data_IF_905414712742
#
_entry.id   IF_905414712742
#
_cell.length_a   1.000
_cell.length_b   1.000
_cell.length_c   1.000
_cell.angle_alpha   90.00
_cell.angle_beta   90.00
_cell.angle_gamma   90.00
#
_symmetry.space_group_name_H-M   'P 1'
#
loop_
_entity.id
_entity.type
_entity.pdbx_description
1 polymer ?
#
# COMPACT_ATOMS: atom_id res chain seq x y z
N UNK A 1 -6.82 -17.00 18.24
CA UNK A 1 -6.89 -16.74 16.67
C UNK A 1 -8.17 -17.74 16.17
N UNK A 2 -9.38 -17.31 16.42
CA UNK A 2 -10.15 -17.65 15.97
C UNK A 2 -10.73 -18.14 14.25
N UNK A 3 -9.87 -16.68 13.47
CA UNK A 3 -9.79 -17.20 11.68
C UNK A 3 -8.85 -17.77 11.67
N UNK A 4 -7.79 -17.80 12.10
CA UNK A 4 -6.76 -18.83 11.07
C UNK A 4 -5.83 -19.22 12.43
N UNK A 5 -6.35 -20.29 12.77
CA UNK A 5 -5.89 -21.60 13.70
C UNK A 5 -4.13 -21.39 13.29
N UNK A 6 -3.14 -21.81 12.29
CA UNK A 6 -2.53 -21.99 12.17
C UNK A 6 -1.52 -20.54 11.70
N UNK A 7 -2.31 -19.27 11.87
CA UNK A 7 -1.63 -18.10 11.52
C UNK A 7 -0.93 -17.87 10.45
N UNK A 8 -0.48 -17.26 9.85
CA UNK A 8 0.50 -16.98 8.71
C UNK A 8 0.41 -18.49 7.56
N UNK A 9 0.19 -19.46 8.61
CA UNK A 9 0.87 -21.01 7.45
C UNK A 9 -0.65 -21.27 7.47
N UNK A 10 -1.50 -21.04 7.44
CA UNK A 10 -2.94 -21.46 7.85
C UNK A 10 -3.34 -21.33 6.00
N UNK A 11 -3.74 -22.70 5.31
CA UNK A 11 -4.23 -22.61 4.43
C UNK A 11 -5.32 -21.75 3.75
N UNK A 12 -6.42 -21.02 4.78
CA UNK A 12 -7.37 -20.50 4.37
C UNK A 12 -7.03 -18.74 4.03
N UNK A 13 -5.38 -18.64 5.20
CA UNK A 13 -4.99 -17.63 5.29
C UNK A 13 -3.99 -16.93 3.68
N UNK A 14 -3.27 -18.44 3.21
CA UNK A 14 -2.67 -18.40 1.74
C UNK A 14 -3.09 -18.24 0.43
N UNK A 15 -4.36 -19.51 0.39
CA UNK A 15 -5.19 -20.19 -0.58
C UNK A 15 -6.96 -20.37 -0.63
N UNK A 16 -6.96 -20.53 0.61
CA UNK A 16 -8.53 -20.89 1.06
C UNK A 16 -9.05 -19.59 0.72
N UNK A 17 -10.82 -19.64 1.13
CA UNK A 17 -12.20 -18.99 0.78
C UNK A 17 -11.91 -17.42 1.80
N UNK A 18 -11.07 -17.42 2.56
CA UNK A 18 -10.59 -16.04 3.45
C UNK A 18 -9.38 -15.33 2.57
N UNK A 19 -8.85 -15.88 2.14
CA UNK A 19 -7.42 -15.38 0.51
C UNK A 19 -7.26 -13.90 1.25
N UNK A 20 -6.36 -13.86 2.70
CA UNK A 20 -6.12 -12.69 3.06
C UNK A 20 -4.74 -12.36 2.08
N UNK A 21 -4.18 -13.19 1.84
CA UNK A 21 -2.88 -13.21 1.63
C UNK A 21 -2.78 -12.90 -0.06
N UNK A 22 -3.01 -14.47 -0.96
CA UNK A 22 -3.12 -14.26 -2.14
C UNK A 22 -2.76 -13.17 -2.81
N UNK A 23 -4.21 -12.33 -3.05
CA UNK A 23 -4.69 -11.64 -3.81
C UNK A 23 -3.83 -10.64 -4.06
N UNK A 24 -3.05 -9.86 -2.50
CA UNK A 24 -1.53 -9.12 -2.45
C UNK A 24 -0.76 -9.54 -3.05
N UNK A 25 -0.24 -10.78 -3.45
CA UNK A 25 0.91 -11.63 -3.62
C UNK A 25 0.86 -11.52 -4.96
N UNK A 26 -0.05 -11.47 -5.83
CA UNK A 26 -1.06 -11.68 -7.37
C UNK A 26 -0.86 -10.06 -7.89
N UNK A 27 -1.47 -9.44 -7.08
CA UNK A 27 -1.23 -7.68 -7.39
C UNK A 27 0.68 -7.29 -7.00
N UNK A 28 1.22 -7.63 -6.22
CA UNK A 28 2.72 -7.28 -6.37
C UNK A 28 3.53 -7.87 -7.63
N UNK A 29 2.59 -9.37 -8.34
CA UNK A 29 3.45 -9.67 -9.77
C UNK A 29 2.72 -8.97 -10.53
N UNK A 30 1.44 -8.93 -10.57
CA UNK A 30 0.61 -7.86 -11.60
C UNK A 30 1.71 -6.05 -11.81
N UNK A 31 1.84 -6.21 -10.48
CA UNK A 31 2.81 -4.36 -10.53
C UNK A 31 3.79 -4.69 -11.54
N UNK A 32 4.80 -5.62 -11.05
CA UNK A 32 6.44 -5.71 -11.33
C UNK A 32 5.88 -6.14 -12.55
N UNK A 33 5.03 -6.72 -13.49
CA UNK A 33 4.91 -7.36 -14.64
C UNK A 33 4.40 -6.01 -15.59
N UNK A 34 3.83 -4.94 -14.93
CA UNK A 34 3.37 -4.05 -15.64
C UNK A 34 3.61 -2.63 -15.78
N UNK A 35 4.26 -2.41 -14.45
CA UNK A 35 4.96 -1.07 -14.18
C UNK A 35 6.58 -1.54 -13.02
N UNK A 36 7.07 -3.04 -13.69
CA UNK A 36 8.34 -2.72 -13.22
C UNK A 36 9.06 -1.89 -13.81
N UNK A 37 10.48 -1.56 -13.02
CA UNK A 37 11.08 -0.50 -13.23
C UNK A 37 11.47 -0.23 -14.84
N UNK A 38 11.87 -1.30 -15.27
CA UNK A 38 12.61 -1.32 -17.26
C UNK A 38 11.35 -0.76 -18.14
N UNK A 39 9.91 -1.75 -17.75
CA UNK A 39 9.55 -1.23 -18.56
C UNK A 39 8.55 -0.32 -18.40
N UNK A 40 8.05 0.68 -17.04
CA UNK A 40 8.11 2.00 -16.94
C UNK A 40 8.67 2.63 -17.32
N UNK A 41 10.05 2.85 -17.17
CA UNK A 41 10.96 3.87 -17.62
C UNK A 41 10.86 3.38 -19.24
N UNK A 42 10.35 2.29 -20.07
CA UNK A 42 10.59 2.23 -21.45
C UNK A 42 9.23 3.17 -21.80
N UNK A 43 7.79 2.98 -20.94
CA UNK A 43 6.60 4.03 -21.22
C UNK A 43 6.72 5.39 -21.07
N UNK A 44 8.01 5.55 -20.11
CA UNK A 44 7.88 7.03 -19.85
C UNK A 44 8.73 7.22 -21.29
N UNK A 45 9.39 6.97 -21.64
CA UNK A 45 10.41 7.79 -22.62
C UNK A 45 9.64 7.60 -24.06
N UNK A 46 8.51 6.95 -23.96
CA UNK A 46 7.47 6.67 -25.06
C UNK A 46 6.27 7.70 -24.78
N UNK A 47 6.37 8.28 -23.92
CA UNK A 47 5.53 9.51 -23.43
C UNK A 47 3.84 8.37 -23.76
N UNK A 48 4.21 7.20 -23.14
CA UNK A 48 2.48 6.71 -23.03
C UNK A 48 2.00 6.45 -21.75
N UNK A 49 1.65 8.16 -21.11
CA UNK A 49 1.20 8.16 -20.17
C UNK A 49 -0.25 7.39 -19.35
N UNK A 50 -1.28 7.44 -20.87
CA UNK A 50 -2.49 6.68 -20.63
C UNK A 50 -2.33 5.37 -19.99
N UNK A 51 -1.32 4.31 -20.72
CA UNK A 51 -0.97 3.33 -21.03
C UNK A 51 -0.65 3.30 -19.35
N UNK A 52 0.27 3.81 -18.92
CA UNK A 52 1.07 3.76 -17.56
C UNK A 52 -0.63 4.00 -16.44
N UNK A 53 -0.99 4.97 -16.90
CA UNK A 53 -2.47 5.25 -15.94
C UNK A 53 -3.57 3.88 -16.19
N UNK A 54 -3.76 3.33 -17.38
CA UNK A 54 -4.49 2.14 -17.29
C UNK A 54 -3.98 0.57 -16.43
N UNK A 55 -2.43 0.65 -16.64
CA UNK A 55 -1.84 -0.63 -15.89
C UNK A 55 -2.09 -0.23 -14.43
N UNK A 56 -1.68 1.15 -14.08
CA UNK A 56 -2.13 1.45 -12.20
C UNK A 56 -3.31 1.32 -12.26
N UNK A 57 -4.08 1.41 -12.81
CA UNK A 57 -5.58 1.12 -12.54
C UNK A 57 -6.26 -0.48 -12.40
N UNK A 58 -5.03 -1.03 -13.42
CA UNK A 58 -5.46 -2.35 -13.61
C UNK A 58 -5.45 -3.45 -12.23
N UNK A 59 -3.68 -2.70 -11.43
CA UNK A 59 -3.16 -3.35 -10.07
C UNK A 59 -4.17 -2.67 -9.13
N UNK A 60 -4.50 -1.50 -9.30
CA UNK A 60 -5.24 -1.20 -7.62
C UNK A 60 -6.63 -2.42 -7.75
N UNK A 61 -7.33 -2.45 -8.72
CA UNK A 61 -8.14 -2.99 -9.26
C UNK A 61 -8.38 -4.93 -8.66
N UNK A 62 -6.63 -5.52 -8.71
CA UNK A 62 -6.88 -6.37 -7.83
C UNK A 62 -7.07 -6.71 -6.62
N UNK A 63 -6.95 -5.73 -6.10
CA UNK A 63 -7.31 -5.72 -4.46
C UNK A 63 -8.17 -4.65 -4.21
N UNK A 64 -8.82 -5.81 -3.12
CA UNK A 64 -10.15 -4.83 -2.22
C UNK A 64 -9.61 -3.66 -1.42
N UNK A 65 -7.95 -3.58 -1.47
CA UNK A 65 -7.65 -2.49 -0.02
C UNK A 65 -7.53 -1.07 -0.41
N UNK A 66 -8.02 -0.85 -1.38
CA UNK A 66 -8.29 0.78 -1.75
C UNK A 66 -10.07 1.01 -1.81
N UNK A 67 -10.86 1.74 -0.99
CA UNK A 67 -12.17 1.77 -0.94
C UNK A 67 -12.93 2.20 -2.28
N UNK A 68 -14.01 1.67 -3.01
CA UNK A 68 -14.85 2.48 -3.79
C UNK A 68 -14.73 3.80 -4.58
N UNK A 69 -14.92 4.39 -2.68
CA UNK A 69 -15.13 5.62 -3.29
C UNK A 69 -13.67 6.33 -3.38
N UNK A 70 -12.70 5.55 -2.78
CA UNK A 70 -11.17 6.62 -3.25
C UNK A 70 -10.72 5.81 -4.89
N UNK A 71 -11.43 5.22 -5.37
CA UNK A 71 -11.28 5.11 -6.35
C UNK A 71 -11.77 5.97 -7.66
N UNK A 72 -12.68 6.58 -6.96
CA UNK A 72 -13.65 7.16 -7.91
C UNK A 72 -12.97 8.84 -8.18
N UNK A 73 -12.57 9.20 -7.05
CA UNK A 73 -11.36 10.33 -6.42
C UNK A 73 -10.34 10.21 -7.46
N UNK A 74 -9.30 9.08 -7.55
CA UNK A 74 -8.70 8.73 -8.46
C UNK A 74 -9.03 8.84 -9.94
N UNK A 75 -9.89 8.35 -9.90
CA UNK A 75 -10.61 8.24 -11.57
C UNK A 75 -10.68 9.48 -11.89
N UNK A 76 -11.24 10.62 -11.40
CA UNK A 76 -11.65 12.23 -11.57
C UNK A 76 -10.62 12.99 -11.83
N UNK A 77 -9.46 12.82 -10.86
CA UNK A 77 -8.28 13.27 -10.86
C UNK A 77 -7.50 12.76 -12.05
N UNK A 78 -7.66 11.50 -12.64
CA UNK A 78 -7.10 10.82 -14.51
C UNK A 78 -7.68 11.32 -15.46
N UNK A 79 -8.72 12.16 -15.25
CA UNK A 79 -9.77 12.51 -16.46
C UNK A 79 -9.18 13.37 -17.06
N UNK A 80 -8.60 14.27 -16.65
CA UNK A 80 -7.89 15.62 -17.67
C UNK A 80 -6.52 14.75 -17.97
N UNK A 81 -6.23 14.88 -19.13
CA UNK A 81 -4.74 14.42 -19.68
C UNK A 81 -3.45 14.88 -19.37
N UNK A 82 -3.61 16.39 -18.79
CA UNK A 82 -1.99 16.46 -18.33
C UNK A 82 -1.97 15.73 -16.94
N UNK A 83 -3.09 15.70 -15.97
CA UNK A 83 -2.71 15.02 -14.76
C UNK A 83 -2.10 13.23 -15.07
N UNK A 84 -2.47 12.92 -16.33
CA UNK A 84 -2.07 11.45 -16.67
C UNK A 84 -0.60 11.08 -16.90
N UNK A 85 0.48 12.89 -17.24
CA UNK A 85 1.77 12.61 -17.68
C UNK A 85 2.06 12.75 -16.15
N UNK A 86 1.60 13.99 -15.48
CA UNK A 86 2.04 14.06 -13.85
C UNK A 86 2.10 12.98 -12.93
N UNK A 87 1.22 12.39 -12.91
CA UNK A 87 0.96 11.27 -12.51
C UNK A 87 1.77 9.93 -12.82
N UNK A 88 2.27 9.77 -13.65
CA UNK A 88 3.07 8.96 -14.47
C UNK A 88 4.84 8.85 -14.08
N UNK A 89 5.26 10.71 -14.15
CA UNK A 89 6.36 11.02 -13.68
C UNK A 89 6.63 10.62 -11.97
N UNK A 90 5.25 11.30 -11.49
CA UNK A 90 6.04 10.84 -10.28
C UNK A 90 5.50 9.68 -8.96
N UNK A 91 4.85 9.12 -9.59
CA UNK A 91 4.46 7.83 -9.30
C UNK A 91 5.90 6.67 -9.66
N UNK A 92 6.69 7.03 -11.48
CA UNK A 92 8.28 6.52 -11.34
C UNK A 92 8.29 7.02 -10.25
N UNK A 93 8.83 8.28 -10.06
CA UNK A 93 10.15 9.10 -8.90
C UNK A 93 9.90 8.65 -7.76
N UNK A 94 8.22 8.03 -6.60
CA UNK A 94 7.88 7.38 -6.15
C UNK A 94 8.59 6.03 -5.86
N UNK A 95 8.41 5.65 -6.90
CA UNK A 95 8.88 3.54 -6.70
C UNK A 95 10.41 3.45 -7.27
N UNK A 96 10.69 4.28 -7.92
CA UNK A 96 12.21 3.85 -8.68
C UNK A 96 13.56 5.13 -8.98
N UNK A 97 12.62 6.60 -8.04
CA UNK A 97 13.59 7.71 -8.00
C UNK A 97 15.29 7.31 -7.29
N UNK A 98 15.94 8.19 -7.36
CA UNK A 98 17.00 8.02 -6.44
C UNK A 98 17.16 9.28 -5.35
N UNK A 99 16.09 10.01 -5.34
CA UNK A 99 16.09 11.33 -4.11
C UNK A 99 15.56 10.09 -3.09
N UNK A 100 16.07 10.86 -1.76
CA UNK A 100 15.26 10.25 -0.27
C UNK A 100 13.70 10.15 -0.67
N UNK A 101 13.48 9.37 -0.35
CA UNK A 101 12.16 8.44 0.38
C UNK A 101 11.04 9.48 0.31
N UNK A 102 11.90 10.06 1.41
CA UNK A 102 10.59 11.48 2.24
C UNK A 102 10.22 12.49 1.25
N UNK A 103 11.74 12.83 -0.13
CA UNK A 103 10.89 13.93 -0.86
C UNK A 103 10.11 13.25 -2.01
N UNK A 104 10.50 11.92 -2.62
CA UNK A 104 9.51 11.13 -3.81
C UNK A 104 8.39 11.43 -3.06
N UNK A 105 7.94 10.84 -1.58
CA UNK A 105 6.62 10.42 -0.99
C UNK A 105 5.98 12.00 -1.23
N UNK A 106 6.90 13.28 -1.25
CA UNK A 106 5.55 14.35 -0.67
C UNK A 106 5.48 14.84 -2.32
N UNK A 107 6.48 14.72 -2.91
CA UNK A 107 6.33 15.27 -4.48
C UNK A 107 4.74 14.34 -4.92
N UNK A 108 4.80 12.66 -4.75
CA UNK A 108 3.47 12.26 -5.02
C UNK A 108 2.27 12.81 -4.58
N UNK A 109 2.30 12.82 -2.95
CA UNK A 109 1.50 13.32 -2.10
C UNK A 109 0.64 15.23 -2.27
N UNK A 110 1.58 16.13 -2.87
CA UNK A 110 1.42 17.03 -3.47
C UNK A 110 0.83 17.18 -4.93
N UNK A 111 1.20 15.89 -5.54
CA UNK A 111 0.29 15.58 -7.14
C UNK A 111 -1.15 15.00 -6.87
N UNK A 112 -1.13 14.09 -5.86
CA UNK A 112 -2.75 13.88 -5.80
C UNK A 112 -3.41 14.76 -4.89
N UNK A 113 -2.91 15.61 -3.85
CA UNK A 113 -3.34 17.37 -3.63
C UNK A 113 -3.76 17.72 -5.10
N UNK A 114 -3.34 18.20 -5.77
CA UNK A 114 -3.25 18.43 -7.20
C UNK A 114 -4.56 17.78 -7.89
N UNK A 115 -4.98 16.72 -7.78
CA UNK A 115 -5.42 16.54 -8.79
C UNK A 115 -7.01 15.66 -7.83
N UNK A 116 -6.92 16.13 -6.80
CA UNK A 116 -7.97 16.13 -5.62
C UNK A 116 -8.63 14.61 -5.40
N UNK A 117 -6.96 13.55 -5.55
CA UNK A 117 -7.31 12.17 -5.05
C UNK A 117 -6.48 11.92 -3.67
N UNK A 118 -5.64 13.24 -3.01
CA UNK A 118 -5.25 13.05 -1.88
C UNK A 118 -5.74 11.68 -0.59
N UNK A 119 -5.97 10.67 -0.48
CA UNK A 119 -6.19 9.96 0.64
C UNK A 119 -5.05 9.11 0.77
N UNK A 120 -4.87 8.88 2.12
CA UNK A 120 -3.64 7.38 2.29
C UNK A 120 -3.83 6.12 2.16
N UNK A 121 -5.09 5.64 1.46
CA UNK A 121 -5.20 4.25 0.47
C UNK A 121 -3.95 4.63 -0.97
N UNK A 122 -4.74 5.53 -1.55
CA UNK A 122 -4.06 6.31 -2.98
C UNK A 122 -2.17 6.17 -2.74
N UNK A 123 -2.09 7.05 -1.81
CA UNK A 123 -0.74 7.21 -1.25
C UNK A 123 0.48 6.13 -1.28
N UNK A 124 -0.23 5.28 -0.36
CA UNK A 124 0.75 4.23 0.13
C UNK A 124 0.35 2.91 -0.79
N UNK A 125 -0.74 2.90 -1.70
CA UNK A 125 -0.72 1.40 -1.93
C UNK A 125 0.19 0.63 -3.28
N UNK A 126 0.84 1.39 -3.91
CA UNK A 126 2.05 1.93 -5.06
C UNK A 126 2.95 0.77 -4.50
N UNK A 127 3.49 1.77 -3.49
CA UNK A 127 4.95 1.56 -2.33
C UNK A 127 4.81 0.21 -1.89
N UNK A 128 3.70 -0.32 -1.46
CA UNK A 128 3.26 -1.45 -0.76
C UNK A 128 2.90 -2.38 -1.31
N UNK A 129 2.56 -2.49 -2.89
CA UNK A 129 2.05 -3.81 -3.22
C UNK A 129 3.57 -3.65 -4.17
N UNK A 130 4.52 -2.90 -4.13
CA UNK A 130 5.95 -2.76 -4.96
C UNK A 130 6.95 -3.28 -4.51
N UNK A 131 7.12 -3.39 -3.02
CA UNK A 131 7.91 -3.07 -1.81
C UNK A 131 7.36 -3.44 -0.76
N UNK A 132 6.89 -4.97 -0.85
CA UNK A 132 6.20 -5.59 0.69
C UNK A 132 7.43 -5.82 1.67
N UNK A 133 8.13 -5.99 1.44
CA UNK A 133 9.38 -5.84 2.32
C UNK A 133 9.63 -4.55 3.37
N UNK A 134 9.32 -3.72 2.56
CA UNK A 134 9.54 -1.89 3.81
C UNK A 134 8.66 -1.25 3.70
N UNK A 135 7.22 -1.59 3.04
CA UNK A 135 6.08 -0.75 2.74
C UNK A 135 5.14 -1.21 3.17
N UNK A 136 4.54 -0.40 4.11
CA UNK A 136 3.43 -0.52 4.77
C UNK A 136 2.09 0.25 4.32
N UNK A 137 1.16 -0.70 3.65
CA UNK A 137 -0.58 0.43 3.76
C UNK A 137 -1.34 0.61 4.75
N UNK A 138 -1.43 1.91 4.35
CA UNK A 138 -2.35 3.08 5.56
C UNK A 138 -3.23 3.11 5.40
N UNK A 139 -4.41 2.30 5.90
CA UNK A 139 -5.62 2.62 6.29
C UNK A 139 -6.24 3.58 7.78
N UNK A 140 -6.97 4.79 7.50
CA UNK A 140 -6.40 5.49 8.87
C UNK A 140 -7.12 5.07 10.20
N UNK A 141 -8.43 4.52 9.98
CA UNK A 141 -9.13 3.63 11.47
C UNK A 141 -7.85 2.70 11.84
N UNK A 142 -8.25 1.85 11.05
CA UNK A 142 -7.17 0.21 11.40
C UNK A 142 -6.11 0.76 11.82
N UNK A 143 -5.35 1.77 11.08
CA UNK A 143 -3.76 1.76 11.74
C UNK A 143 -3.54 2.62 13.30
N UNK A 144 -4.57 3.54 12.67
CA UNK A 144 -4.49 4.43 14.13
C UNK A 144 -5.06 3.30 15.50
N UNK A 145 -6.04 2.45 15.37
CA UNK A 145 -6.43 1.22 16.30
C UNK A 145 -4.58 0.99 16.78
N UNK A 146 -4.32 0.17 15.74
CA UNK A 146 -2.82 -0.22 16.17
C UNK A 146 -1.87 0.04 16.91
N UNK A 147 -1.81 1.73 16.39
CA UNK A 147 -0.77 2.03 16.98
C UNK A 147 -1.24 2.78 18.35
N UNK A 148 -2.55 2.95 18.83
CA UNK A 148 -3.02 2.90 20.05
C UNK A 148 -2.58 1.76 21.12
N UNK A 149 -2.70 0.82 20.53
CA UNK A 149 -2.95 -0.91 20.96
C UNK A 149 -1.07 -0.48 21.54
N UNK A 150 -0.87 -0.58 20.74
CA UNK A 150 1.06 -0.17 21.01
C UNK A 150 1.35 1.18 21.62
N UNK A 151 0.46 1.75 22.28
CA UNK A 151 0.93 2.94 22.76
C UNK A 151 2.16 3.74 21.62
N UNK A 152 1.89 4.08 20.49
CA UNK A 152 2.87 4.31 19.38
C UNK A 152 2.32 5.72 18.99
N UNK A 153 2.50 6.68 18.96
CA UNK A 153 2.46 8.09 17.93
C UNK A 153 2.63 8.32 16.75
N UNK A 154 1.40 7.89 16.54
CA UNK A 154 1.88 8.11 14.25
C UNK A 154 1.87 9.01 14.31
N UNK A 155 1.47 10.41 14.66
CA UNK A 155 1.31 11.94 14.23
C UNK A 155 0.24 11.84 13.11
N UNK A 156 -0.62 11.23 13.22
CA UNK A 156 -1.89 11.36 11.96
C UNK A 156 -1.93 12.21 11.96
N UNK A 157 -2.24 12.85 10.61
CA UNK A 157 -3.22 13.96 10.01
C UNK A 157 -3.86 13.14 9.21
N UNK A 158 -4.87 13.80 8.41
CA UNK A 158 -5.56 13.99 7.14
C UNK A 158 -5.13 14.10 6.11
N UNK A 159 -4.38 14.77 6.19
CA UNK A 159 -3.18 15.29 5.12
C UNK A 159 -2.23 14.32 5.11
N UNK A 160 -2.36 14.33 3.84
CA UNK A 160 -0.61 13.41 3.38
C UNK A 160 0.47 14.37 3.88
N UNK A 161 1.47 13.07 4.51
CA UNK A 161 2.60 14.30 5.20
C UNK A 161 3.44 12.68 5.74
N UNK A 162 5.02 13.24 5.11
CA UNK A 162 6.02 12.40 5.57
C UNK A 162 6.17 11.71 6.68
N UNK A 163 5.62 12.60 8.02
CA UNK A 163 6.00 12.14 9.21
C UNK A 163 4.77 10.94 9.93
N UNK A 164 3.49 11.76 9.61
CA UNK A 164 2.66 10.15 9.74
C UNK A 164 2.77 8.67 8.70
N UNK A 165 3.35 8.95 7.62
CA UNK A 165 4.15 7.99 6.60
C UNK A 165 5.35 7.10 7.28
N UNK A 166 6.46 7.78 7.81
CA UNK A 166 7.19 7.25 8.15
C UNK A 166 7.19 6.72 9.93
N UNK A 167 5.93 7.20 10.68
CA UNK A 167 6.09 6.42 11.95
C UNK A 167 4.96 5.55 11.37
N UNK A 168 4.42 5.14 10.44
CA UNK A 168 3.48 4.15 10.23
C UNK A 168 4.40 3.38 10.10
N UNK A 169 5.87 3.22 9.16
CA UNK A 169 6.45 2.24 8.57
C UNK A 169 7.42 1.81 9.78
N UNK A 170 7.26 2.67 10.81
CA UNK A 170 8.03 2.18 12.08
C UNK A 170 7.59 1.62 13.19
N UNK A 171 5.81 1.69 13.53
CA UNK A 171 4.46 0.91 13.64
C UNK A 171 4.54 -0.28 12.87
N UNK A 172 4.83 -0.68 11.93
CA UNK A 172 4.44 -1.61 11.16
C UNK A 172 5.93 -2.61 11.29
N UNK A 173 6.89 -1.91 11.42
CA UNK A 173 8.16 -2.34 11.48
C UNK A 173 8.24 -3.16 13.11
N UNK A 174 8.35 -2.03 14.16
CA UNK A 174 7.48 -2.68 15.53
C UNK A 174 6.73 -4.48 15.61
N UNK A 175 5.58 -4.51 14.70
CA UNK A 175 4.48 -5.38 15.10
C UNK A 175 5.11 -6.43 14.44
N UNK A 176 6.06 -5.95 12.95
CA UNK A 176 6.80 -7.77 12.71
C UNK A 176 7.83 -8.46 13.66
N UNK A 177 8.73 -6.89 14.30
CA UNK A 177 9.68 -7.59 15.46
C UNK A 177 9.01 -8.06 16.61
N UNK A 178 7.86 -7.73 16.84
CA UNK A 178 7.35 -8.33 18.01
C UNK A 178 6.68 -9.33 17.71
N UNK A 179 6.05 -10.13 16.54
CA UNK A 179 5.40 -11.34 16.32
C UNK A 179 6.63 -12.03 16.10
N UNK A 180 7.83 -11.82 15.33
CA UNK A 180 8.93 -12.83 15.62
C UNK A 180 9.38 -13.05 17.00
N UNK A 181 9.50 -12.31 17.92
CA UNK A 181 9.81 -12.13 18.85
C UNK A 181 8.95 -13.18 19.94
N UNK A 182 8.03 -13.17 19.72
CA UNK A 182 6.98 -14.22 20.02
C UNK A 182 7.05 -15.96 20.66
N UNK A 183 7.85 -15.87 19.24
CA UNK A 183 8.45 -17.45 19.08
C UNK A 183 7.52 -18.41 18.75
N UNK A 184 6.39 -18.07 18.09
CA UNK A 184 5.69 -18.74 17.38
C UNK A 184 6.04 -18.92 16.44
N UNK A 185 6.83 -20.00 15.35
CA UNK A 185 6.71 -19.73 13.73
C UNK A 185 5.46 -19.58 13.52
N UNK A 186 4.52 -19.81 13.53
CA UNK A 186 3.56 -19.42 12.75
C UNK A 186 2.86 -18.28 12.94
N UNK A 187 3.50 -17.57 13.69
CA UNK A 187 3.11 -15.75 13.46
C UNK A 187 4.40 -15.21 13.15
N UNK A 188 5.68 -15.54 12.35
CA UNK A 188 6.33 -14.84 11.67
C UNK A 188 5.97 -14.49 10.52
N UNK A 189 6.00 -12.57 10.27
CA UNK A 189 5.46 -12.58 9.29
C UNK A 189 6.79 -12.19 8.08
N UNK A 190 6.30 -13.18 6.45
CA UNK A 190 7.02 -13.16 6.00
C UNK A 190 7.54 -10.98 5.41
N UNK A 191 6.87 -10.01 5.38
CA UNK A 191 6.63 -9.44 4.83
C UNK A 191 5.65 -8.37 5.58
N UNK A 192 5.10 -6.82 4.91
CA UNK A 192 4.21 -6.19 5.30
C UNK A 192 2.99 -6.85 4.87
N UNK A 193 2.76 -7.41 4.17
CA UNK A 193 1.18 -8.14 3.80
C UNK A 193 1.16 -8.71 5.16
N UNK A 194 1.79 -9.83 5.38
CA UNK A 194 1.50 -10.22 6.50
C UNK A 194 1.23 -9.34 7.64
N UNK A 195 1.66 -8.38 8.05
CA UNK A 195 1.65 -7.44 8.67
C UNK A 195 0.40 -6.46 8.78
N UNK A 196 0.12 -6.45 7.34
CA UNK A 196 -1.17 -5.28 7.55
C UNK A 196 -2.56 -6.41 7.28
N UNK A 197 -2.40 -7.52 6.96
CA UNK A 197 -3.13 -8.31 7.43
C UNK A 197 -3.55 -8.84 8.47
N UNK A 198 -2.44 -9.29 9.56
CA UNK A 198 -2.64 -9.39 11.35
C UNK A 198 -3.18 -8.14 11.88
N UNK A 199 -2.95 -6.70 11.05
CA UNK A 199 -3.74 -5.46 11.68
C UNK A 199 -4.87 -5.47 11.23
N UNK A 200 -5.22 -5.97 10.45
CA UNK A 200 -6.90 -6.06 9.90
C UNK A 200 -7.31 -6.73 10.43
N UNK A 201 -7.05 -8.18 10.17
CA UNK A 201 -8.03 -9.15 11.11
C UNK A 201 -8.11 -8.89 12.08
N UNK A 202 -7.46 -8.52 13.54
CA UNK A 202 -7.68 -7.93 14.90
C UNK A 202 -8.19 -6.90 14.85
N UNK A 203 -8.43 -6.09 13.98
CA UNK A 203 -9.22 -4.60 13.88
C UNK A 203 -10.84 -5.15 14.37
N UNK A 204 -11.10 -4.02 15.34
CA UNK A 204 -12.29 -4.30 15.13
C UNK A 204 -13.35 -3.55 14.08
N UNK A 205 -14.23 -4.62 13.31
CA UNK A 205 -14.82 -4.22 12.43
C UNK A 205 -14.62 -5.39 11.22
N UNK A 206 -13.50 -6.10 11.26
CA UNK A 206 -13.16 -6.89 10.07
C UNK A 206 -13.94 -7.77 9.36
N UNK A 207 -14.64 -7.76 9.76
CA UNK A 207 -16.07 -8.67 9.17
C UNK A 207 -17.88 -8.31 9.65
N UNK A 208 -17.94 -6.81 9.83
CA UNK A 208 -19.37 -6.13 9.81
C UNK A 208 -19.07 -5.27 8.40
#
# INVERSE_FOLDING_TARGET
MSYFPAGFKDPKYLDGVGNERQYKVEANKLMLTLLGRKDFEELLQQSSFKEIHDRAKKVINKTNLISPYEKIWFSNGMAIEANQKKFAESLFDLLYGESEMQIRFEHFAELLSEIGAAKWPIATYFPFVTFPESHMFLKPLVTQAAANVLSQEINYRPELNWLTYSQVLALAERIRNELRKDGRDILAPQDMIDVQSFVWVIAPGYFQ
#
